data_IF_978882778623
#
_entry.id   IF_978882778623
#
_cell.length_a   1.000
_cell.length_b   1.000
_cell.length_c   1.000
_cell.angle_alpha   90.00
_cell.angle_beta   90.00
_cell.angle_gamma   90.00
#
_symmetry.space_group_name_H-M   'P 1'
#
loop_
_entity.id
_entity.type
_entity.pdbx_description
1 polymer ?
#
# COMPACT_ATOMS: atom_id res chain seq x y z
N UNK A 1 -11.91 8.31 9.85
CA UNK A 1 -12.14 7.42 8.90
C UNK A 1 -11.99 5.94 9.64
N UNK A 2 -13.22 5.13 8.20
CA UNK A 2 -13.27 3.97 9.25
C UNK A 2 -12.17 3.19 8.77
N UNK A 3 -11.65 1.80 9.77
CA UNK A 3 -10.63 1.28 9.50
C UNK A 3 -11.17 0.13 8.34
N UNK A 4 -10.11 0.18 7.52
CA UNK A 4 -10.65 -1.06 6.14
C UNK A 4 -10.81 -2.35 6.89
N UNK A 5 -12.20 -3.26 6.53
CA UNK A 5 -11.98 -4.71 6.16
C UNK A 5 -10.86 -5.48 5.34
N UNK A 6 -10.23 -6.20 6.10
CA UNK A 6 -9.34 -7.30 4.97
C UNK A 6 -9.80 -7.55 3.32
N UNK A 7 -11.10 -7.65 3.57
CA UNK A 7 -11.43 -7.84 1.68
C UNK A 7 -11.01 -6.66 0.76
N UNK A 8 -11.43 -5.51 1.56
CA UNK A 8 -11.36 -3.70 1.16
C UNK A 8 -9.78 -3.40 0.72
N UNK A 9 -8.74 -3.77 1.77
CA UNK A 9 -7.48 -3.54 1.62
C UNK A 9 -6.92 -4.51 0.37
N UNK A 10 -7.04 -6.23 0.15
CA UNK A 10 -7.12 -6.75 -0.73
C UNK A 10 -7.15 -6.49 -1.87
N UNK A 11 -8.91 -5.60 -2.07
CA UNK A 11 -9.17 -4.94 -3.05
C UNK A 11 -8.45 -3.63 -3.96
N UNK A 12 -7.75 -3.47 -2.85
CA UNK A 12 -7.27 -2.18 -3.01
C UNK A 12 -5.79 -2.64 -3.49
N UNK A 13 -5.11 -3.11 -2.47
CA UNK A 13 -3.92 -3.86 -3.19
C UNK A 13 -3.65 -4.53 -4.90
N UNK A 14 -4.64 -4.81 -5.40
CA UNK A 14 -4.96 -5.06 -6.54
C UNK A 14 -4.75 -4.63 -7.77
N UNK A 15 -5.84 -3.32 -7.45
CA UNK A 15 -6.02 -2.37 -7.79
C UNK A 15 -4.62 -1.74 -8.09
N UNK A 16 -4.05 -1.80 -7.63
CA UNK A 16 -2.82 -1.03 -7.27
C UNK A 16 -1.72 -1.53 -8.41
N UNK A 17 -1.52 -3.11 -7.85
CA UNK A 17 -1.10 -3.80 -9.00
C UNK A 17 -1.39 -3.63 -10.42
N UNK A 18 -2.59 -3.60 -10.85
CA UNK A 18 -3.02 -3.67 -12.03
C UNK A 18 -2.93 -2.28 -12.75
N UNK A 19 -2.93 -1.10 -11.81
CA UNK A 19 -2.14 0.73 -12.42
C UNK A 19 -1.01 0.12 -12.63
N UNK A 20 0.06 -0.14 -11.96
CA UNK A 20 0.99 -0.84 -11.97
C UNK A 20 1.36 -1.16 -13.09
N UNK A 21 1.22 -2.44 -13.26
CA UNK A 21 1.35 -3.30 -14.57
C UNK A 21 0.73 -2.63 -15.67
N UNK A 22 0.33 -1.70 -15.81
CA UNK A 22 -0.68 -0.81 -16.98
C UNK A 22 0.21 0.16 -17.24
N UNK A 23 0.81 0.97 -16.45
CA UNK A 23 2.07 1.81 -16.42
C UNK A 23 2.93 1.30 -17.29
N UNK A 24 3.19 -0.06 -16.20
CA UNK A 24 4.85 -0.52 -16.85
C UNK A 24 5.07 -0.91 -18.50
N UNK A 25 3.81 -0.88 -19.11
CA UNK A 25 3.35 -1.67 -20.16
C UNK A 25 3.31 -0.77 -21.36
N UNK A 26 2.81 0.45 -20.78
CA UNK A 26 2.13 1.28 -21.98
C UNK A 26 3.54 2.73 -21.25
N UNK A 27 4.09 2.56 -20.06
CA UNK A 27 4.96 3.86 -20.03
C UNK A 27 4.18 5.38 -20.07
N UNK A 28 2.80 5.62 -19.66
CA UNK A 28 1.79 6.55 -20.26
C UNK A 28 2.06 7.25 -18.73
N UNK A 29 2.29 9.20 -18.75
CA UNK A 29 1.82 9.67 -17.85
C UNK A 29 0.74 9.49 -17.18
N UNK A 30 -0.57 9.11 -17.75
CA UNK A 30 -1.85 9.06 -16.82
C UNK A 30 -1.69 7.92 -16.20
N UNK A 31 -1.35 6.98 -16.83
CA UNK A 31 -1.03 5.40 -15.87
C UNK A 31 -0.44 5.66 -14.76
N UNK A 32 1.28 6.53 -15.13
CA UNK A 32 1.79 6.69 -14.14
C UNK A 32 1.09 7.26 -12.99
N UNK A 33 0.60 8.39 -13.19
CA UNK A 33 -0.41 8.96 -11.94
C UNK A 33 -1.68 8.06 -11.73
N UNK A 34 -2.11 7.55 -12.16
CA UNK A 34 -3.09 6.17 -11.07
C UNK A 34 -2.60 5.56 -10.48
N UNK A 35 -1.42 4.93 -11.15
CA UNK A 35 -0.34 4.10 -9.78
C UNK A 35 0.11 4.58 -8.94
N UNK A 36 0.46 6.21 -8.84
CA UNK A 36 0.72 6.84 -7.43
C UNK A 36 -0.70 7.29 -7.00
N UNK A 37 -1.85 6.94 -7.09
CA UNK A 37 -2.69 7.44 -6.71
C UNK A 37 -3.28 6.02 -6.07
N UNK A 38 -3.45 4.97 -6.62
CA UNK A 38 -3.52 3.92 -6.04
C UNK A 38 -2.64 3.28 -4.26
N UNK A 39 -1.35 3.85 -4.71
CA UNK A 39 -0.36 3.68 -3.86
C UNK A 39 -0.55 4.22 -2.25
N UNK A 40 -0.88 5.29 -2.87
CA UNK A 40 -1.57 6.40 -2.14
C UNK A 40 -2.23 5.80 -1.09
N UNK A 41 -3.24 5.57 -1.72
CA UNK A 41 -4.58 4.54 -1.12
C UNK A 41 -3.97 3.85 -0.13
N UNK A 42 -3.24 2.78 -0.84
CA UNK A 42 -2.84 1.65 -0.07
C UNK A 42 -2.25 1.94 1.09
N UNK A 43 -1.27 2.92 1.19
CA UNK A 43 -0.68 3.35 1.80
C UNK A 43 -1.10 4.03 3.47
N UNK A 44 -2.37 4.86 3.17
CA UNK A 44 -3.09 5.28 3.91
C UNK A 44 -3.93 4.42 4.79
N UNK A 45 -4.26 3.27 4.13
CA UNK A 45 -5.17 2.35 4.58
C UNK A 45 -4.05 1.61 5.41
N UNK A 46 -2.33 1.05 5.29
CA UNK A 46 -1.81 0.99 6.52
C UNK A 46 -1.48 1.49 7.62
N UNK A 47 -2.00 2.96 7.03
CA UNK A 47 -1.48 3.54 8.46
C UNK A 47 -2.84 3.42 8.99
N UNK A 48 -3.84 3.19 8.66
CA UNK A 48 -5.30 3.16 9.47
C UNK A 48 -5.09 1.64 10.42
N UNK A 49 -4.36 0.74 9.79
CA UNK A 49 -3.94 -0.50 10.19
C UNK A 49 -3.19 -0.20 11.43
N UNK A 50 -2.07 0.19 10.60
CA UNK A 50 -1.20 0.10 11.96
C UNK A 50 -1.27 1.04 13.26
N UNK A 51 -2.08 2.57 12.63
CA UNK A 51 -2.40 3.28 14.07
C UNK A 51 -3.28 2.70 14.72
N UNK A 52 -3.38 1.25 14.48
CA UNK A 52 -3.80 -0.09 15.95
C UNK A 52 -3.10 -0.76 16.36
N UNK A 53 -2.00 -0.92 15.83
CA UNK A 53 -1.23 -1.75 16.17
C UNK A 53 0.48 -1.40 16.30
N UNK A 54 1.12 -1.32 16.88
CA UNK A 54 2.63 -0.61 16.36
C UNK A 54 3.05 -1.87 15.85
N UNK A 55 3.97 -1.10 14.41
CA UNK A 55 3.74 -2.49 13.99
C UNK A 55 5.72 -1.50 13.46
N UNK A 56 6.12 -2.80 14.25
CA UNK A 56 7.52 -2.71 14.50
C UNK A 56 8.05 -3.37 12.81
N UNK A 57 8.06 -3.40 11.76
CA UNK A 57 8.74 -3.57 10.22
C UNK A 57 9.91 -4.43 10.72
N UNK A 58 10.39 -3.96 11.34
CA UNK A 58 11.45 -3.91 11.41
C UNK A 58 11.76 -5.08 13.31
N UNK A 59 12.12 -6.33 13.01
CA UNK A 59 12.83 -6.76 14.82
C UNK A 59 13.70 -5.71 14.68
N UNK A 60 14.14 -5.60 15.85
CA UNK A 60 14.58 -5.23 16.56
C UNK A 60 15.79 -6.25 16.41
N UNK A 61 17.47 -5.62 15.47
CA UNK A 61 18.29 -6.70 15.85
C UNK A 61 18.26 -6.67 17.09
N UNK A 62 18.73 -7.79 17.99
CA UNK A 62 19.25 -8.24 19.10
C UNK A 62 20.24 -7.22 19.39
N UNK A 63 20.14 -5.96 19.84
CA UNK A 63 21.50 -5.63 20.60
C UNK A 63 21.86 -6.07 22.15
N UNK A 64 22.75 -7.46 21.61
CA UNK A 64 23.39 -8.12 22.54
C UNK A 64 24.90 -8.27 21.93
N UNK A 65 25.62 -7.57 21.92
CA UNK A 65 26.86 -7.81 22.48
C UNK A 65 27.82 -6.53 23.20
#
# INVERSE_FOLDING_TARGET
MQTPTPKEFVAAVEQMRDAQRRYFRTRDLADLKNSKTQERRVDEMIELLSARRPLSLFPEEDQHA
#
